data_IF_222066262655
#
_entry.id   IF_222066262655
#
_cell.length_a   1.000
_cell.length_b   1.000
_cell.length_c   1.000
_cell.angle_alpha   90.00
_cell.angle_beta   90.00
_cell.angle_gamma   90.00
#
_symmetry.space_group_name_H-M   'P 1'
#
loop_
_entity.id
_entity.type
_entity.pdbx_description
1 polymer ?
#
# COMPACT_ATOMS: atom_id res chain seq x y z
N UNK A 1 -23.55 4.44 -4.92
CA UNK A 1 -23.48 3.15 -5.09
C UNK A 1 -23.99 3.19 -3.32
N UNK A 2 -24.71 2.17 -2.74
CA UNK A 2 -24.34 2.24 -0.85
C UNK A 2 -23.85 1.52 -0.46
N UNK A 3 -23.67 1.45 0.78
CA UNK A 3 -22.99 0.85 1.72
C UNK A 3 -22.64 -0.73 1.81
N UNK A 4 -23.65 -1.39 1.69
CA UNK A 4 -24.36 -2.49 1.28
C UNK A 4 -23.78 -3.23 -0.05
N UNK A 5 -23.90 -2.57 -0.84
CA UNK A 5 -23.38 -2.86 -2.54
C UNK A 5 -21.77 -2.53 -2.69
N UNK A 6 -21.13 -1.43 -1.69
CA UNK A 6 -19.86 -1.18 -1.41
C UNK A 6 -18.97 -2.12 -0.74
N UNK A 7 -19.69 -3.08 0.02
CA UNK A 7 -18.95 -3.65 1.41
C UNK A 7 -19.13 -5.60 0.08
N UNK A 8 -20.59 -5.30 -0.19
CA UNK A 8 -20.17 -6.93 -1.04
C UNK A 8 -19.84 -6.65 -2.48
N UNK A 9 -19.44 -5.14 -3.09
CA UNK A 9 -18.26 -5.78 -4.43
C UNK A 9 -17.01 -5.70 -3.75
N UNK A 10 -16.85 -5.39 -2.40
CA UNK A 10 -15.37 -5.44 -1.82
C UNK A 10 -15.46 -6.87 -1.54
N UNK A 11 -16.56 -7.60 -0.81
CA UNK A 11 -16.28 -9.14 -0.39
C UNK A 11 -15.90 -9.89 -1.53
N UNK A 12 -16.89 -9.34 -3.07
CA UNK A 12 -16.91 -10.48 -4.29
C UNK A 12 -15.80 -10.18 -5.03
N UNK A 13 -14.71 -8.47 -4.86
CA UNK A 13 -12.88 -8.42 -4.88
C UNK A 13 -12.19 -9.55 -4.54
N UNK A 14 -12.21 -9.93 -2.76
CA UNK A 14 -11.50 -10.58 -1.94
C UNK A 14 -12.14 -12.14 -2.71
N UNK A 15 -12.89 -12.60 -3.31
CA UNK A 15 -13.56 -13.97 -3.39
C UNK A 15 -12.78 -13.88 -5.00
N UNK A 16 -12.31 -13.08 -6.07
CA UNK A 16 -11.52 -13.43 -7.00
C UNK A 16 -12.26 -13.03 -8.16
N UNK A 17 -13.86 -13.11 -8.07
CA UNK A 17 -14.56 -12.74 -9.57
C UNK A 17 -13.73 -11.13 -9.61
N UNK A 18 -13.14 -11.33 -10.89
CA UNK A 18 -13.03 -9.55 -11.43
C UNK A 18 -14.02 -9.32 -12.49
N UNK A 19 -15.24 -8.91 -11.83
CA UNK A 19 -15.89 -7.88 -12.48
C UNK A 19 -15.16 -7.06 -13.41
N UNK A 20 -14.13 -7.02 -13.50
CA UNK A 20 -13.41 -5.98 -14.85
C UNK A 20 -13.92 -6.63 -16.17
N UNK A 21 -14.82 -5.43 -16.26
CA UNK A 21 -15.25 -5.44 -18.04
C UNK A 21 -14.38 -6.18 -18.91
N UNK A 22 -14.32 -7.67 -19.07
CA UNK A 22 -13.29 -7.98 -20.12
C UNK A 22 -13.57 -6.66 -21.24
N UNK A 23 -12.25 -5.42 -20.80
CA UNK A 23 -12.32 -5.24 -21.81
C UNK A 23 -11.31 -5.61 -23.00
N UNK A 24 -12.25 -5.74 -24.05
CA UNK A 24 -11.47 -6.49 -25.27
C UNK A 24 -10.55 -5.39 -26.03
N UNK A 25 -9.31 -5.50 -25.37
CA UNK A 25 -8.24 -4.68 -25.91
C UNK A 25 -7.85 -4.97 -27.17
N UNK A 26 -8.30 -4.38 -28.24
CA UNK A 26 -7.88 -4.03 -29.22
C UNK A 26 -6.50 -3.51 -29.05
N UNK A 27 -5.49 -3.45 -29.95
CA UNK A 27 -3.85 -2.73 -29.58
C UNK A 27 -4.06 -1.76 -29.58
N UNK A 28 -4.75 -0.84 -28.45
CA UNK A 28 -5.15 0.78 -28.30
C UNK A 28 -3.96 1.78 -27.85
N UNK A 29 -3.87 2.67 -28.38
CA UNK A 29 -3.80 4.15 -28.69
C UNK A 29 -3.48 4.12 -26.72
N UNK A 30 -4.38 3.65 -25.58
CA UNK A 30 -4.58 3.66 -24.31
C UNK A 30 -3.39 3.13 -23.55
N UNK A 31 -3.53 1.57 -23.97
CA UNK A 31 -2.29 0.65 -23.89
C UNK A 31 -1.44 1.15 -23.47
N UNK A 32 -0.53 1.69 -24.52
CA UNK A 32 0.71 2.05 -24.97
C UNK A 32 0.67 3.50 -24.44
N UNK A 33 -0.31 4.36 -24.07
CA UNK A 33 0.04 5.86 -23.31
C UNK A 33 0.38 5.07 -22.03
N UNK A 34 -0.24 4.40 -21.50
CA UNK A 34 -0.20 3.82 -19.78
C UNK A 34 1.32 2.79 -20.42
N UNK A 35 2.47 2.00 -21.12
CA UNK A 35 2.99 1.38 -20.56
C UNK A 35 4.12 2.66 -21.11
N UNK A 36 4.06 3.72 -21.65
CA UNK A 36 4.67 4.63 -21.99
C UNK A 36 4.56 5.84 -20.49
N UNK A 37 3.91 6.29 -20.17
CA UNK A 37 3.96 6.63 -18.41
C UNK A 37 4.92 5.97 -17.82
N UNK A 38 4.18 4.61 -17.53
CA UNK A 38 5.47 3.64 -16.48
C UNK A 38 6.80 3.48 -16.79
N UNK A 39 7.14 3.46 -18.30
CA UNK A 39 8.65 4.23 -19.14
C UNK A 39 8.91 5.16 -18.33
N UNK A 40 7.97 6.86 -18.37
CA UNK A 40 8.73 7.70 -17.98
C UNK A 40 8.54 7.84 -16.50
N UNK A 41 7.56 6.97 -15.69
CA UNK A 41 7.95 7.22 -14.10
C UNK A 41 9.28 6.25 -13.79
N UNK A 42 9.42 5.17 -14.59
CA UNK A 42 11.30 4.64 -13.90
C UNK A 42 12.15 5.97 -14.48
N UNK A 43 12.34 6.27 -15.62
CA UNK A 43 13.40 6.96 -16.14
C UNK A 43 13.34 8.43 -14.92
N UNK A 44 12.02 9.00 -14.47
CA UNK A 44 12.15 9.98 -13.60
C UNK A 44 12.85 9.23 -12.20
N UNK A 45 12.17 8.23 -11.45
CA UNK A 45 12.51 7.33 -10.67
C UNK A 45 14.18 7.38 -10.41
N UNK A 46 15.02 7.03 -11.66
CA UNK A 46 16.06 6.73 -11.59
C UNK A 46 17.17 7.85 -11.52
N UNK A 47 16.87 8.89 -12.69
CA UNK A 47 17.48 10.31 -13.29
C UNK A 47 17.27 11.29 -11.78
N UNK A 48 15.93 11.78 -11.32
CA UNK A 48 15.68 12.84 -10.20
C UNK A 48 15.69 12.36 -8.61
N UNK A 49 15.38 11.09 -8.75
CA UNK A 49 14.94 10.41 -7.13
C UNK A 49 16.57 9.37 -6.53
N UNK A 50 17.22 9.28 -7.52
CA UNK A 50 18.51 8.13 -7.48
C UNK A 50 18.39 6.86 -6.60
N UNK A 51 16.97 6.02 -7.39
CA UNK A 51 16.54 5.02 -7.03
C UNK A 51 16.88 3.98 -7.51
N UNK A 52 17.58 3.24 -7.00
CA UNK A 52 18.25 2.25 -8.10
C UNK A 52 17.46 0.30 -7.78
N UNK A 53 17.31 0.22 -9.51
CA UNK A 53 16.49 -1.03 -9.40
C UNK A 53 16.73 -1.90 -10.10
N UNK A 54 16.40 -3.18 -10.77
CA UNK A 54 17.00 -4.12 -11.86
C UNK A 54 16.08 -3.76 -13.38
N UNK A 55 17.00 -3.68 -14.10
CA UNK A 55 16.61 -3.91 -15.70
C UNK A 55 14.97 -4.20 -15.88
N UNK A 56 14.67 -5.07 -15.18
CA UNK A 56 13.60 -6.26 -15.43
C UNK A 56 12.41 -5.85 -14.52
N UNK A 57 12.93 -4.26 -13.91
CA UNK A 57 11.78 -3.29 -13.35
C UNK A 57 10.46 -2.92 -13.88
N UNK A 58 9.41 -3.50 -14.18
CA UNK A 58 7.76 -3.40 -14.93
C UNK A 58 8.12 -2.95 -16.43
N UNK A 59 9.26 -4.05 -17.10
CA UNK A 59 9.30 -4.35 -18.48
C UNK A 59 9.13 -4.97 -18.96
N UNK A 60 8.02 -6.14 -18.05
CA UNK A 60 7.58 -7.45 -18.77
C UNK A 60 5.66 -7.12 -18.49
N UNK A 61 5.00 -7.16 -19.92
CA UNK A 61 3.80 -7.47 -19.74
C UNK A 61 3.18 -8.63 -19.76
N UNK A 62 2.15 -8.96 -18.75
CA UNK A 62 1.50 -10.14 -19.06
C UNK A 62 0.28 -9.85 -19.45
N UNK A 63 -0.77 -10.97 -19.74
CA UNK A 63 -2.28 -10.80 -20.25
C UNK A 63 -3.02 -11.34 -18.88
N UNK A 64 -2.44 -12.68 -18.79
CA UNK A 64 -2.87 -13.45 -17.53
C UNK A 64 -2.35 -13.70 -16.58
N UNK A 65 -2.84 -13.00 -15.36
CA UNK A 65 -2.42 -12.89 -14.10
C UNK A 65 -3.26 -13.87 -13.32
N UNK A 66 -2.62 -14.56 -12.05
CA UNK A 66 -2.78 -15.40 -11.59
C UNK A 66 -3.09 -14.32 -9.81
N UNK A 67 -4.04 -14.22 -9.61
CA UNK A 67 -3.93 -13.31 -8.36
C UNK A 67 -3.02 -14.25 -7.37
N UNK A 68 -1.92 -13.53 -6.40
CA UNK A 68 -1.43 -14.29 -5.40
C UNK A 68 -2.11 -13.87 -3.99
N UNK A 69 -2.62 -15.24 -2.86
CA UNK A 69 -3.23 -14.72 -2.21
C UNK A 69 -2.05 -14.73 -0.47
N UNK A 70 -2.46 -13.85 0.00
CA UNK A 70 -1.98 -13.03 0.97
C UNK A 70 -2.67 -13.52 2.49
N UNK A 71 -2.32 -14.20 3.53
CA UNK A 71 -3.62 -13.94 4.89
C UNK A 71 -2.62 -13.73 6.33
N UNK A 72 -3.02 -12.43 6.54
CA UNK A 72 -3.06 -12.10 7.61
C UNK A 72 -3.68 -12.44 9.06
N UNK A 73 -2.89 -12.51 9.94
CA UNK A 73 -3.54 -13.17 11.36
C UNK A 73 -3.48 -12.42 12.10
N UNK A 74 -4.21 -12.08 13.15
CA UNK A 74 -4.04 -11.17 13.92
C UNK A 74 -4.90 -11.86 15.55
N UNK A 75 -4.37 -11.63 16.46
CA UNK A 75 -4.90 -11.83 17.76
C UNK A 75 -6.68 -11.05 17.71
N UNK A 76 -7.37 -11.94 18.32
CA UNK A 76 -8.65 -11.03 18.30
C UNK A 76 -8.92 -10.17 19.59
N UNK A 77 -7.86 -9.88 20.47
CA UNK A 77 -7.53 -8.96 21.50
C UNK A 77 -6.16 -7.87 21.38
N UNK A 78 -5.72 -7.90 20.75
CA UNK A 78 -4.60 -7.24 20.24
C UNK A 78 -3.98 -7.01 18.92
N UNK A 79 -3.78 -5.88 18.24
CA UNK A 79 -3.35 -5.82 16.77
C UNK A 79 -1.95 -6.32 16.34
N UNK A 80 -1.79 -7.81 16.52
CA UNK A 80 -0.22 -8.56 16.32
C UNK A 80 -0.26 -9.87 16.11
N UNK A 81 0.48 -10.52 15.33
CA UNK A 81 0.31 -11.53 14.46
C UNK A 81 0.79 -12.94 15.88
N UNK A 82 -0.08 -14.12 16.03
CA UNK A 82 -0.15 -14.45 16.77
C UNK A 82 1.66 -15.70 16.79
N UNK A 83 1.70 -16.44 17.83
CA UNK A 83 3.22 -16.85 18.22
C UNK A 83 3.53 -17.67 16.86
N UNK A 84 4.56 -17.62 16.17
CA UNK A 84 4.65 -18.70 14.85
C UNK A 84 4.39 -17.78 13.60
N UNK A 85 3.62 -17.14 13.68
CA UNK A 85 3.31 -16.26 12.23
C UNK A 85 4.47 -15.00 12.22
N UNK A 86 5.11 -14.80 11.43
CA UNK A 86 5.65 -13.52 11.59
C UNK A 86 5.44 -12.27 10.91
N UNK A 87 4.82 -12.17 9.79
CA UNK A 87 4.00 -11.08 9.50
C UNK A 87 2.90 -11.23 8.42
N UNK A 88 2.61 -12.47 7.98
CA UNK A 88 1.80 -13.03 7.08
C UNK A 88 2.26 -14.36 6.39
N UNK A 89 1.16 -14.94 5.82
CA UNK A 89 0.87 -16.33 4.94
C UNK A 89 0.98 -16.05 3.56
N UNK A 90 1.52 -16.32 2.72
CA UNK A 90 1.65 -16.02 1.42
C UNK A 90 1.36 -17.85 0.82
N UNK A 91 0.74 -17.57 -0.07
CA UNK A 91 0.19 -19.02 -0.83
C UNK A 91 0.35 -19.33 -2.36
N UNK A 92 1.09 -18.08 -2.76
CA UNK A 92 1.17 -17.50 -4.18
C UNK A 92 -0.40 -18.00 -5.10
N UNK A 93 -0.59 -18.79 -6.16
CA UNK A 93 -1.74 -18.86 -6.26
C UNK A 93 -3.20 -19.77 -5.86
N UNK A 94 -2.39 -20.81 -4.91
CA UNK A 94 -3.34 -21.07 -4.52
C UNK A 94 -4.08 -21.22 -3.74
N UNK A 95 -5.89 -20.55 -3.82
CA UNK A 95 -6.42 -20.01 -3.20
C UNK A 95 -7.17 -21.07 -2.30
N UNK A 96 -7.10 -22.23 -2.81
CA UNK A 96 -7.92 -23.23 -1.83
C UNK A 96 -7.19 -23.63 -0.48
N UNK A 97 -6.28 -23.51 -0.41
CA UNK A 97 -4.73 -23.43 0.29
C UNK A 97 -5.32 -22.43 1.56
N UNK A 98 -5.23 -21.18 0.89
CA UNK A 98 -5.48 -19.96 1.42
C UNK A 98 -7.08 -19.96 2.48
N UNK A 99 -7.69 -20.20 1.52
CA UNK A 99 -9.19 -20.36 2.34
C UNK A 99 -8.90 -21.21 3.46
N UNK A 100 -8.28 -22.34 2.90
CA UNK A 100 -8.39 -23.83 4.10
C UNK A 100 -7.67 -23.18 5.31
N UNK A 101 -6.43 -22.53 5.45
CA UNK A 101 -5.68 -21.36 6.27
C UNK A 101 -6.38 -20.37 6.82
N UNK A 102 -7.41 -19.57 6.70
CA UNK A 102 -8.64 -18.62 7.06
C UNK A 102 -9.26 -19.13 7.54
N UNK A 103 -10.13 -20.60 7.46
CA UNK A 103 -10.87 -21.29 8.50
C UNK A 103 -10.25 -21.60 9.11
N UNK A 104 -9.51 -22.23 9.15
CA UNK A 104 -8.35 -22.57 10.25
C UNK A 104 -8.34 -21.76 11.84
N UNK A 105 -7.85 -20.62 11.47
CA UNK A 105 -7.24 -19.49 12.11
C UNK A 105 -9.13 -18.85 12.23
N UNK A 106 -9.66 -18.50 11.92
CA UNK A 106 -10.99 -18.21 12.38
C UNK A 106 -11.65 -19.33 13.09
N UNK A 107 -11.55 -20.25 13.74
CA UNK A 107 -11.93 -21.74 14.01
C UNK A 107 -10.56 -21.52 15.46
N UNK A 108 -9.78 -21.06 15.70
CA UNK A 108 -8.80 -20.63 16.83
C UNK A 108 -9.05 -19.48 17.15
N UNK A 109 -10.21 -18.69 16.79
CA UNK A 109 -10.42 -17.45 17.31
C UNK A 109 -9.48 -16.09 17.19
N UNK A 110 -8.81 -16.57 16.19
CA UNK A 110 -8.25 -15.11 15.39
C UNK A 110 -9.07 -14.41 14.66
N UNK A 111 -8.61 -13.02 14.53
CA UNK A 111 -9.04 -12.27 13.28
C UNK A 111 -7.99 -12.53 11.99
N UNK A 112 -9.00 -13.01 10.62
CA UNK A 112 -8.30 -13.05 10.02
C UNK A 112 -8.74 -11.97 8.23
N UNK A 113 -7.32 -11.35 7.41
CA UNK A 113 -7.78 -10.87 6.08
C UNK A 113 -7.13 -11.77 4.87
N UNK A 114 -7.49 -12.04 4.74
CA UNK A 114 -7.34 -12.64 2.82
C UNK A 114 -7.07 -11.72 2.10
N UNK A 115 -6.04 -11.60 1.81
CA UNK A 115 -6.06 -10.21 0.49
C UNK A 115 -5.49 -10.55 -0.55
N UNK A 116 -5.84 -10.44 -1.28
CA UNK A 116 -5.21 -10.54 -2.85
C UNK A 116 -4.61 -9.17 -3.43
N UNK A 117 -3.04 -9.82 -3.83
CA UNK A 117 -2.13 -9.01 -5.52
C UNK A 117 -2.46 -8.75 -6.16
N UNK A 118 -2.78 -8.77 -7.27
CA UNK A 118 -3.10 -8.91 -8.54
C UNK A 118 -1.66 -7.65 -8.96
N UNK A 119 -0.81 -8.75 -10.11
CA UNK A 119 -0.55 -8.82 -11.17
C UNK A 119 1.38 -7.35 -10.70
N UNK A 120 1.29 -7.46 -9.21
CA UNK A 120 2.93 -6.50 -9.00
C UNK A 120 3.68 -7.06 -7.98
N UNK A 121 3.32 -8.48 -7.84
CA UNK A 121 4.45 -9.22 -6.92
C UNK A 121 5.90 -9.52 -7.74
N UNK A 122 5.65 -9.85 -9.03
CA UNK A 122 7.04 -9.88 -9.56
C UNK A 122 7.44 -8.39 -10.85
N UNK A 123 6.92 -7.23 -10.15
CA UNK A 123 6.85 -5.74 -10.73
C UNK A 123 6.82 -6.36 -12.45
N UNK A 124 5.93 -7.02 -12.75
CA UNK A 124 4.92 -7.34 -13.91
C UNK A 124 3.81 -6.15 -14.68
N UNK A 125 3.83 -5.36 -15.78
CA UNK A 125 3.09 -4.84 -16.33
C UNK A 125 1.58 -5.48 -16.38
N UNK A 126 0.30 -5.35 -15.74
CA UNK A 126 -0.42 -6.15 -15.60
C UNK A 126 -1.87 -5.42 -16.41
N UNK A 127 -2.80 -6.53 -16.55
CA UNK A 127 -3.59 -5.96 -17.20
C UNK A 127 -4.80 -4.96 -16.25
N UNK A 128 -4.85 -5.42 -14.84
CA UNK A 128 -5.15 -4.77 -13.36
C UNK A 128 -4.22 -3.10 -13.36
N UNK A 129 -3.18 -3.61 -13.46
CA UNK A 129 -2.41 -2.41 -13.19
C UNK A 129 -2.58 -1.41 -14.46
N UNK A 130 -2.65 -1.64 -15.15
CA UNK A 130 -2.98 -0.56 -16.49
C UNK A 130 -4.33 -0.62 -16.74
N UNK A 131 -5.33 -0.61 -15.62
CA UNK A 131 -6.92 -0.30 -15.67
C UNK A 131 -6.55 0.67 -14.21
N UNK A 132 -5.83 1.23 -13.75
CA UNK A 132 -6.12 1.84 -12.82
C UNK A 132 -5.92 3.50 -13.36
N UNK A 133 -6.21 4.70 -12.72
CA UNK A 133 -5.69 5.90 -13.33
C UNK A 133 -4.10 6.36 -13.60
N UNK A 134 -3.81 7.02 -13.95
CA UNK A 134 -2.39 7.40 -14.43
C UNK A 134 -1.90 7.89 -12.81
N UNK A 135 -2.46 8.56 -11.87
CA UNK A 135 -2.12 9.08 -10.39
C UNK A 135 -1.97 8.38 -9.61
N UNK A 136 -2.62 7.15 -9.50
CA UNK A 136 -2.36 5.49 -8.93
C UNK A 136 -1.56 4.97 -9.35
N UNK A 137 -1.00 4.67 -10.51
CA UNK A 137 -0.27 4.31 -11.47
C UNK A 137 0.93 5.04 -10.47
N UNK A 138 1.02 6.30 -11.24
CA UNK A 138 2.37 6.80 -10.59
C UNK A 138 3.05 6.72 -8.99
N UNK A 139 1.82 6.72 -8.02
CA UNK A 139 2.00 6.64 -6.72
C UNK A 139 2.77 5.11 -6.27
N UNK A 140 2.27 3.98 -7.54
CA UNK A 140 2.66 2.19 -7.32
C UNK A 140 3.92 2.54 -7.39
N UNK A 141 4.22 2.94 -8.97
CA UNK A 141 5.53 2.60 -9.68
C UNK A 141 6.74 3.86 -8.62
N UNK A 142 6.59 4.57 -8.30
CA UNK A 142 7.41 4.91 -7.18
C UNK A 142 7.41 4.71 -5.85
N UNK A 143 6.39 3.58 -5.35
CA UNK A 143 6.15 3.09 -4.06
C UNK A 143 7.30 1.48 -4.21
N UNK A 144 6.90 1.19 -5.29
CA UNK A 144 7.19 -0.16 -5.57
C UNK A 144 8.88 0.25 -5.91
N UNK A 145 9.43 0.80 -6.46
CA UNK A 145 10.65 1.71 -7.04
C UNK A 145 11.54 1.49 -6.41
N UNK A 146 11.10 2.45 -4.64
CA UNK A 146 11.59 2.50 -3.66
C UNK A 146 11.82 1.05 -2.60
N UNK A 147 10.50 0.55 -2.97
CA UNK A 147 11.23 -1.47 -2.50
C UNK A 147 12.24 -2.13 -3.08
N UNK A 148 12.47 -1.66 -4.34
CA UNK A 148 13.55 -2.33 -5.01
C UNK A 148 15.62 -1.57 -4.64
N UNK A 149 14.92 -0.40 -4.69
CA UNK A 149 16.00 0.49 -4.01
C UNK A 149 16.44 -0.31 -2.27
N UNK A 150 15.36 -0.49 -1.86
CA UNK A 150 15.72 -0.67 -0.35
C UNK A 150 15.85 -2.01 -0.30
N UNK A 151 16.22 -3.08 -0.49
CA UNK A 151 16.06 -4.36 -0.90
C UNK A 151 17.00 -4.76 -0.40
N UNK A 152 18.33 -4.24 -0.51
CA UNK A 152 19.51 -4.60 0.68
C UNK A 152 19.69 -4.30 1.95
N UNK A 153 18.69 -3.04 2.14
CA UNK A 153 18.94 -2.04 3.57
C UNK A 153 18.72 -2.95 4.46
N UNK A 154 18.81 -2.96 5.47
CA UNK A 154 18.40 -3.69 6.82
C UNK A 154 17.38 -2.61 7.19
N UNK A 155 16.40 -2.01 6.82
CA UNK A 155 15.03 -1.06 7.88
C UNK A 155 14.64 -2.38 7.95
N UNK A 156 13.92 -2.20 9.37
CA UNK A 156 13.06 -2.66 9.44
C UNK A 156 11.60 -2.60 8.85
N UNK A 157 10.82 -3.28 8.48
CA UNK A 157 10.03 -3.19 7.49
C UNK A 157 8.87 -2.22 7.88
N UNK A 158 8.29 -1.69 8.92
CA UNK A 158 7.21 -0.85 9.07
C UNK A 158 8.07 0.47 8.81
N UNK A 159 9.75 0.92 8.98
CA UNK A 159 10.42 1.94 8.57
C UNK A 159 10.56 2.13 6.73
N UNK A 160 10.67 0.91 6.60
CA UNK A 160 10.67 0.62 4.93
C UNK A 160 9.28 0.76 4.06
N UNK A 161 8.08 0.35 4.71
CA UNK A 161 6.84 0.23 4.16
C UNK A 161 6.42 2.03 4.55
N UNK A 162 6.91 2.41 5.34
CA UNK A 162 6.55 3.96 5.65
C UNK A 162 7.67 4.87 4.64
N UNK A 163 8.59 4.54 4.35
CA UNK A 163 9.78 5.09 3.31
C UNK A 163 8.91 4.89 1.82
N UNK A 164 8.42 3.35 1.56
CA UNK A 164 8.06 3.37 0.47
C UNK A 164 6.43 4.31 -0.05
N UNK A 165 5.99 4.57 1.01
CA UNK A 165 4.78 5.50 0.94
C UNK A 165 5.01 7.07 1.30
N UNK A 166 6.19 7.40 1.40
CA UNK A 166 6.44 8.52 0.92
C UNK A 166 6.96 8.77 -0.08
N UNK A 167 8.10 8.13 -1.11
CA UNK A 167 8.56 7.90 -2.16
C UNK A 167 7.39 7.77 -3.23
N UNK A 168 6.30 7.41 -3.09
CA UNK A 168 5.16 7.12 -3.92
C UNK A 168 4.47 8.17 -4.00
N UNK A 169 4.18 8.93 -2.87
CA UNK A 169 3.41 10.28 -2.41
C UNK A 169 3.95 10.98 -3.60
N UNK A 170 5.37 11.65 -2.28
CA UNK A 170 6.37 12.81 -3.40
C UNK A 170 6.89 12.61 -4.51
N UNK A 171 6.83 11.34 -5.13
CA UNK A 171 7.47 11.13 -6.73
C UNK A 171 6.39 11.55 -7.12
N UNK A 172 5.25 10.98 -6.78
CA UNK A 172 3.81 11.21 -7.92
C UNK A 172 4.00 12.70 -8.10
N UNK A 173 4.01 13.16 -6.80
CA UNK A 173 3.54 15.20 -7.10
C UNK A 173 4.89 15.81 -7.56
N UNK A 174 6.32 15.13 -7.48
CA UNK A 174 7.11 15.99 -8.09
C UNK A 174 7.04 15.80 -9.80
N UNK A 175 7.05 14.44 -10.08
CA UNK A 175 6.77 14.05 -11.43
C UNK A 175 5.81 14.98 -11.92
N UNK A 176 4.06 15.02 -11.39
CA UNK A 176 3.01 15.60 -11.70
C UNK A 176 3.28 17.02 -11.96
N UNK A 177 4.13 17.46 -11.60
CA UNK A 177 4.55 19.19 -11.26
C UNK A 177 5.01 19.42 -12.63
N UNK A 178 6.11 18.52 -13.85
CA UNK A 178 6.42 19.01 -14.70
C UNK A 178 6.14 17.99 -15.79
N UNK A 179 4.56 17.27 -15.44
CA UNK A 179 4.16 16.48 -16.28
C UNK A 179 3.00 16.60 -16.65
N UNK A 180 2.17 16.95 -17.19
CA UNK A 180 1.10 16.85 -17.91
C UNK A 180 0.24 15.42 -17.94
N UNK A 181 0.41 14.43 -18.17
CA UNK A 181 -0.08 13.11 -18.37
C UNK A 181 -0.65 12.71 -16.99
N UNK A 182 0.06 13.28 -15.50
CA UNK A 182 -0.21 13.10 -13.90
C UNK A 182 -1.08 14.24 -13.39
N UNK A 183 -2.13 14.08 -12.97
CA UNK A 183 -3.02 15.60 -12.44
C UNK A 183 -2.49 15.41 -11.23
N UNK A 184 -1.43 16.74 -11.07
CA UNK A 184 -1.18 17.02 -9.69
C UNK A 184 -2.31 17.56 -8.73
N UNK A 185 -3.57 18.09 -9.29
CA UNK A 185 -4.37 18.03 -7.63
C UNK A 185 -4.92 17.00 -7.30
N UNK A 186 -4.99 15.82 -8.66
CA UNK A 186 -5.55 14.40 -8.31
C UNK A 186 -4.44 14.00 -7.16
N UNK A 187 -3.08 14.07 -7.58
CA UNK A 187 -2.58 13.37 -6.78
C UNK A 187 -1.96 14.07 -5.57
N UNK A 188 -2.58 15.31 -5.48
CA UNK A 188 -2.08 15.90 -3.95
C UNK A 188 -3.60 15.39 -2.86
N UNK A 189 -5.13 15.46 -3.67
CA UNK A 189 -6.01 14.61 -3.03
C UNK A 189 -5.95 13.50 -2.66
N UNK A 190 -5.50 12.76 -3.28
CA UNK A 190 -4.93 10.97 -2.78
C UNK A 190 -4.27 11.05 -1.63
N UNK A 191 -2.89 12.00 -2.09
CA UNK A 191 -1.99 11.69 -1.03
C UNK A 191 -2.39 12.47 0.31
N UNK A 192 -3.59 13.27 0.16
CA UNK A 192 -3.39 13.76 1.66
C UNK A 192 -5.04 12.63 2.25
N UNK A 193 -6.08 11.83 1.32
CA UNK A 193 -6.09 10.95 1.77
C UNK A 193 -6.15 9.53 2.29
N UNK A 194 -4.89 9.41 1.61
CA UNK A 194 -3.59 8.11 2.72
C UNK A 194 -3.22 8.83 4.03
N UNK A 195 -2.79 9.53 4.25
CA UNK A 195 -1.90 10.63 5.42
C UNK A 195 -3.05 10.37 6.09
N UNK A 196 -4.14 10.67 5.93
CA UNK A 196 -5.77 11.02 7.20
C UNK A 196 -6.21 9.78 7.43
N UNK A 197 -6.06 8.59 6.80
CA UNK A 197 -6.08 7.32 6.39
C UNK A 197 -5.34 6.76 7.48
N UNK A 198 -3.80 6.89 6.81
CA UNK A 198 -3.12 5.86 8.14
C UNK A 198 -2.86 7.16 9.57
N UNK A 199 -3.30 8.04 9.91
CA UNK A 199 -3.49 8.65 11.05
C UNK A 199 -5.19 7.70 11.77
N UNK A 200 -5.84 7.57 10.98
CA UNK A 200 -6.96 7.49 11.82
C UNK A 200 -6.60 5.80 11.80
N UNK A 201 -6.07 5.47 11.53
CA UNK A 201 -5.39 3.86 11.58
C UNK A 201 -4.63 3.56 12.94
N UNK A 202 -3.76 4.59 12.84
CA UNK A 202 -2.49 4.84 13.81
C UNK A 202 -3.93 4.82 15.69
N UNK A 203 -4.39 6.08 15.53
CA UNK A 203 -5.15 6.18 16.49
C UNK A 203 -6.42 4.86 16.91
N UNK A 204 -6.77 4.26 16.07
CA UNK A 204 -7.73 2.81 16.23
C UNK A 204 -6.81 1.92 16.54
N UNK A 205 -5.32 1.72 16.33
CA UNK A 205 -4.21 0.53 16.61
C UNK A 205 -4.36 0.55 18.32
N UNK A 206 -3.86 1.83 18.17
CA UNK A 206 -3.63 2.42 19.91
C UNK A 206 -4.53 2.38 20.70
N UNK A 207 -5.85 2.00 20.33
CA UNK A 207 -7.34 1.70 21.14
C UNK A 207 -8.10 0.50 21.20
N UNK A 208 -6.80 -0.18 20.61
CA UNK A 208 -7.47 -1.87 20.20
C UNK A 208 -7.24 -2.35 22.32
N UNK A 209 -8.30 -3.61 22.69
CA UNK A 209 -7.88 -3.80 23.92
C UNK A 209 -8.80 -5.36 23.69
N UNK A 210 -8.97 -5.76 25.30
CA UNK A 210 -9.35 -6.78 25.47
C UNK A 210 -11.23 -6.25 25.70
N UNK A 211 -11.73 -5.18 25.67
CA UNK A 211 -12.92 -5.14 25.64
C UNK A 211 -13.53 -5.47 23.80
N UNK A 212 -14.51 -6.36 23.82
CA UNK A 212 -14.68 -6.51 22.36
C UNK A 212 -15.71 -5.49 21.96
N UNK A 213 -16.70 -5.08 22.63
CA UNK A 213 -17.26 -4.13 22.07
C UNK A 213 -17.26 -2.81 22.01
N UNK A 214 -15.91 -2.61 23.16
CA UNK A 214 -15.29 -1.17 22.19
C UNK A 214 -14.52 -1.40 21.01
N UNK A 215 -14.02 -2.25 20.69
CA UNK A 215 -13.34 -2.70 19.60
C UNK A 215 -13.87 -2.60 18.54
N UNK A 216 -15.40 -3.37 18.47
CA UNK A 216 -16.33 -3.36 17.70
C UNK A 216 -16.54 -2.06 16.70
N UNK A 217 -17.22 -1.18 18.13
CA UNK A 217 -17.33 0.43 17.87
C UNK A 217 -16.20 0.67 17.02
N UNK A 218 -15.12 1.27 17.26
CA UNK A 218 -13.92 1.34 16.93
C UNK A 218 -13.95 0.96 15.36
N UNK A 219 -13.57 -0.20 14.91
CA UNK A 219 -14.18 -1.15 13.77
C UNK A 219 -14.57 -0.35 12.71
N UNK A 220 -16.60 -0.12 13.08
CA UNK A 220 -17.17 0.35 12.36
C UNK A 220 -17.09 1.97 11.92
N UNK A 221 -16.48 2.35 13.02
CA UNK A 221 -16.36 3.88 13.00
C UNK A 221 -15.16 4.16 11.76
N UNK A 222 -14.23 3.05 11.92
CA UNK A 222 -12.85 2.97 10.81
C UNK A 222 -13.35 2.58 9.53
N UNK A 223 -14.27 2.29 9.58
CA UNK A 223 -15.00 1.97 8.11
C UNK A 223 -15.65 2.34 7.51
N UNK A 224 -16.59 3.07 8.41
CA UNK A 224 -17.25 4.35 7.56
C UNK A 224 -16.59 5.53 7.41
N UNK A 225 -15.41 5.96 7.73
CA UNK A 225 -14.53 6.67 7.58
C UNK A 225 -13.93 6.34 6.38
N UNK A 226 -13.03 5.83 6.41
CA UNK A 226 -12.34 4.72 5.28
C UNK A 226 -13.65 4.74 3.66
N UNK A 227 -14.83 4.41 3.94
CA UNK A 227 -15.86 4.48 2.91
C UNK A 227 -16.12 5.65 2.69
N UNK A 228 -16.18 6.31 3.36
CA UNK A 228 -16.93 8.37 2.99
C UNK A 228 -15.28 8.84 2.22
N UNK A 229 -14.20 8.37 3.36
CA UNK A 229 -13.31 9.11 2.26
C UNK A 229 -12.39 8.76 0.94
N UNK A 230 -13.12 7.16 0.79
CA UNK A 230 -12.42 6.80 -0.46
C UNK A 230 -13.59 6.09 -1.67
N UNK A 231 -15.11 6.31 -1.03
CA UNK A 231 -16.02 6.11 -2.35
C UNK A 231 -15.81 6.63 -3.79
N UNK A 232 -15.12 7.83 -3.87
CA UNK A 232 -14.96 8.45 -5.01
C UNK A 232 -13.42 8.47 -5.20
N UNK A 233 -12.68 8.21 -4.78
CA UNK A 233 -11.30 7.37 -4.88
C UNK A 233 -11.04 6.62 -6.05
N UNK A 234 -10.27 6.59 -7.28
CA UNK A 234 -10.17 5.29 -8.22
C UNK A 234 -9.91 4.42 -7.39
N UNK A 235 -10.04 3.16 -8.81
CA UNK A 235 -10.36 1.84 -7.94
C UNK A 235 -8.98 1.55 -7.04
N UNK A 236 -7.59 2.03 -7.25
CA UNK A 236 -6.32 1.02 -6.65
C UNK A 236 -7.02 1.55 -4.87
N UNK A 237 -6.64 2.70 -4.84
CA UNK A 237 -6.98 3.13 -3.03
C UNK A 237 -8.54 2.48 -2.58
N UNK A 238 -9.62 2.02 -3.24
CA UNK A 238 -10.39 1.62 -2.51
C UNK A 238 -10.10 0.16 -2.57
N UNK A 239 -9.75 -0.78 -3.88
CA UNK A 239 -9.17 -1.67 -3.55
C UNK A 239 -7.75 -1.82 -2.32
N UNK A 240 -7.32 -1.22 -2.15
CA UNK A 240 -6.37 -1.19 -0.74
C UNK A 240 -6.86 -1.43 0.37
N UNK A 241 -8.05 -0.32 0.65
CA UNK A 241 -8.45 0.07 1.75
C UNK A 241 -10.08 -0.82 2.25
N UNK A 242 -10.42 -1.22 0.88
CA UNK A 242 -11.53 -1.53 1.48
C UNK A 242 -11.93 -3.21 1.85
N UNK A 243 -12.02 -3.63 3.10
CA UNK A 243 -11.98 -5.06 3.59
C UNK A 243 -12.63 -4.56 4.93
N UNK A 244 -13.43 -5.53 5.77
CA UNK A 244 -14.11 -5.77 6.97
C UNK A 244 -12.60 -5.46 7.70
N UNK A 245 -13.09 -4.11 8.39
CA UNK A 245 -12.26 -4.25 9.26
C UNK A 245 -11.96 -4.75 10.42
N UNK A 246 -11.07 -5.49 10.79
CA UNK A 246 -10.46 -5.97 12.26
C UNK A 246 -9.01 -5.97 12.57
N UNK A 247 -8.39 -6.53 13.78
CA UNK A 247 -7.31 -6.56 13.67
C UNK A 247 -6.51 -7.05 12.95
N UNK A 248 -7.03 -8.27 11.86
CA UNK A 248 -5.64 -8.51 10.83
C UNK A 248 -6.35 -7.38 10.13
N UNK A 249 -6.81 -6.69 9.64
CA UNK A 249 -6.73 -5.37 8.56
C UNK A 249 -6.23 -4.26 9.22
N UNK A 250 -5.94 -4.45 10.58
CA UNK A 250 -5.46 -3.18 11.24
C UNK A 250 -3.55 -3.88 11.07
N UNK A 251 -3.59 -5.01 11.59
CA UNK A 251 -1.85 -5.41 10.95
C UNK A 251 -1.35 -5.15 9.82
N UNK A 252 -2.55 -5.63 8.84
CA UNK A 252 -1.41 -5.46 7.52
C UNK A 252 -1.74 -3.70 7.04
N UNK A 253 -2.80 -3.34 7.05
CA UNK A 253 -2.34 -1.30 7.23
C UNK A 253 -1.39 -1.02 8.12
N UNK A 254 -0.98 -1.60 9.61
CA UNK A 254 0.33 -0.82 10.51
C UNK A 254 1.23 -0.89 9.55
N UNK A 255 1.66 -1.85 8.74
CA UNK A 255 3.28 -1.88 7.77
C UNK A 255 3.19 -0.27 7.33
N UNK A 256 2.32 0.13 6.92
CA UNK A 256 2.38 1.65 6.22
C UNK A 256 2.62 2.73 6.56
N UNK A 257 1.16 2.84 7.69
CA UNK A 257 1.02 3.72 8.39
C UNK A 257 1.91 3.90 9.94
N UNK A 258 2.26 2.90 10.38
CA UNK A 258 3.03 3.19 12.04
C UNK A 258 3.78 4.87 12.09
N UNK A 259 4.55 4.65 10.75
CA UNK A 259 5.95 5.51 10.50
C UNK A 259 5.69 6.88 9.37
N UNK A 260 4.80 6.63 8.66
CA UNK A 260 4.50 7.97 7.81
C UNK A 260 4.36 9.11 7.84
N UNK A 261 4.05 9.72 9.18
CA UNK A 261 3.78 10.96 9.39
C UNK A 261 5.01 11.25 10.04
N UNK A 262 5.92 10.85 10.32
CA UNK A 262 7.51 10.85 10.47
C UNK A 262 8.42 10.61 9.75
N UNK A 263 8.31 10.10 8.77
CA UNK A 263 9.24 10.20 7.56
C UNK A 263 8.78 10.77 6.35
N UNK A 264 7.24 11.53 6.49
CA UNK A 264 6.86 12.36 5.65
C UNK A 264 7.49 14.06 6.26
N UNK A 265 7.14 13.69 7.51
CA UNK A 265 8.21 15.42 8.24
C UNK A 265 9.34 15.40 7.81
N UNK A 266 9.90 14.01 8.00
CA UNK A 266 11.58 14.05 7.42
C UNK A 266 11.43 14.44 6.22
N UNK A 267 11.07 14.21 5.42
CA UNK A 267 10.88 14.42 3.53
C UNK A 267 10.99 15.32 3.55
N UNK A 268 9.90 16.58 4.11
CA UNK A 268 9.34 17.56 4.34
C UNK A 268 10.15 18.67 4.42
N UNK A 269 11.37 18.10 5.51
CA UNK A 269 11.86 18.94 5.89
C UNK A 269 13.45 19.10 5.39
N UNK A 270 13.78 17.75 4.51
CA UNK A 270 14.64 18.00 3.28
C UNK A 270 14.78 18.49 2.45
N UNK A 271 13.43 18.63 2.16
CA UNK A 271 13.01 19.63 0.81
C UNK A 271 13.18 19.37 -0.58
N UNK A 272 14.23 18.03 -0.60
CA UNK A 272 14.69 17.65 -1.79
C UNK A 272 14.65 15.96 -1.57
N UNK A 273 14.19 15.23 -2.52
CA UNK A 273 13.95 13.73 -2.18
C UNK A 273 15.23 12.55 -1.90
N UNK A 274 16.60 13.07 -2.65
CA UNK A 274 17.53 12.45 -2.28
C UNK A 274 18.71 12.87 -1.07
N UNK A 275 18.00 13.96 -0.48
CA UNK A 275 18.48 14.40 0.95
C UNK A 275 17.87 13.36 1.71
N UNK A 276 16.52 13.02 1.66
CA UNK A 276 16.18 12.18 2.66
C UNK A 276 16.03 10.70 2.27
N UNK A 277 16.52 10.28 0.72
CA UNK A 277 16.99 9.33 0.38
C UNK A 277 18.27 8.62 1.01
N UNK A 278 19.90 9.66 1.20
CA UNK A 278 20.80 9.41 1.86
C UNK A 278 20.54 9.84 3.73
N UNK A 279 19.60 10.40 4.23
CA UNK A 279 19.00 10.28 5.33
C UNK A 279 18.68 8.92 6.27
N UNK A 280 17.63 8.23 5.23
CA UNK A 280 17.01 6.81 5.26
C UNK A 280 18.37 5.93 5.21
N UNK A 281 19.34 5.94 4.55
CA UNK A 281 20.17 5.13 3.73
C UNK A 281 21.11 4.93 5.19
N UNK A 282 21.58 6.31 5.47
CA UNK A 282 22.08 6.40 6.93
C UNK A 282 21.82 6.12 8.21
N UNK A 283 20.32 5.03 8.05
CA UNK A 283 19.61 4.96 9.58
C UNK A 283 20.38 4.07 10.71
N UNK A 284 20.39 3.63 11.82
CA UNK A 284 20.81 2.37 11.98
C UNK A 284 19.95 1.24 12.15
N UNK A 285 20.15 0.46 11.96
CA UNK A 285 19.34 -0.97 12.05
C UNK A 285 18.36 -1.39 12.93
N UNK A 286 18.62 -0.71 14.08
CA UNK A 286 17.96 -0.78 15.17
C UNK A 286 16.51 0.05 15.06
N UNK A 287 15.25 -0.15 15.02
CA UNK A 287 13.91 0.72 14.54
C UNK A 287 13.65 1.93 15.99
N UNK A 288 14.39 1.39 16.92
CA UNK A 288 14.05 2.35 18.27
C UNK A 288 15.02 3.78 18.15
N UNK A 289 16.59 3.37 17.87
CA UNK A 289 17.45 3.91 17.28
C UNK A 289 17.16 5.18 16.05
N UNK A 290 16.67 4.23 14.96
CA UNK A 290 16.49 4.83 13.58
C UNK A 290 15.26 5.82 13.87
N UNK A 291 14.06 6.21 14.66
CA UNK A 291 13.31 7.00 14.97
C UNK A 291 13.55 7.78 16.47
N UNK A 292 14.91 7.69 17.04
CA UNK A 292 15.31 8.49 17.51
C UNK A 292 16.48 9.59 16.92
N UNK A 293 16.81 8.76 15.64
CA UNK A 293 17.54 9.74 14.82
C UNK A 293 16.52 10.66 13.41
N UNK A 294 15.57 10.19 13.21
CA UNK A 294 14.45 10.79 12.50
C UNK A 294 13.88 11.67 13.20
N UNK A 295 13.67 11.61 14.86
CA UNK A 295 12.83 12.47 15.48
C UNK A 295 13.76 13.76 15.82
N UNK A 296 15.54 13.59 16.27
CA UNK A 296 16.34 14.73 16.47
C UNK A 296 16.28 15.25 14.99
N UNK A 297 16.24 15.05 13.77
CA UNK A 297 16.11 15.19 12.74
C UNK A 297 14.92 16.41 12.23
N UNK A 298 14.37 16.38 12.78
CA UNK A 298 13.01 17.01 12.96
C UNK A 298 12.95 18.25 14.21
N UNK A 299 13.90 18.00 15.38
CA UNK A 299 13.64 18.72 16.30
C UNK A 299 14.90 19.61 15.54
N UNK A 300 15.93 19.74 15.43
CA UNK A 300 17.04 20.75 14.77
C UNK A 300 16.31 21.66 13.68
N UNK A 301 16.30 22.80 14.32
CA UNK A 301 16.32 24.04 14.13
C UNK A 301 17.47 24.78 13.75
#
# INVERSE_FOLDING_TARGET
MNRKEFLFNSVLASVGLSLIPKLTFGKDSLTNQKLNLIESLKVYAQENMELNFKKDFFSKWSKDESPHYYLYVSEAHQVKSPKGIKDYLYFGPDKEMAIAKQKHYLGEGCHTLLYTRDGTHDFTVTNSLLAYDNESIALLIFHEAAHQHFKKSKMNLFLEEGACEVFGTFGAQFFAEGNDTVDLKKVKKLSKILEKSYEVINKTILRIGADKNLNEKLYRRLENKLFNDFKDSGSFIQQRFIYPVNNAYLLKNQYFAQHFDLLKKVAEKDKFINTFLDTLESLPKKEDKAIEVLKSKISAE
#
